data_IF_215370084428
#
_entry.id   IF_215370084428
#
_cell.length_a   1.000
_cell.length_b   1.000
_cell.length_c   1.000
_cell.angle_alpha   90.00
_cell.angle_beta   90.00
_cell.angle_gamma   90.00
#
_symmetry.space_group_name_H-M   'P 1'
#
loop_
_entity.id
_entity.type
_entity.pdbx_description
1 polymer ?
#
# COMPACT_ATOMS: atom_id res chain seq x y z
N UNK A 1 14.61 6.74 -19.46
CA UNK A 1 14.42 5.38 -19.67
C UNK A 1 14.74 5.23 -17.91
N UNK A 2 13.86 4.10 -17.04
CA UNK A 2 13.53 4.47 -16.13
C UNK A 2 14.06 3.52 -15.33
N UNK A 3 15.69 3.67 -14.34
CA UNK A 3 16.43 2.56 -13.40
C UNK A 3 15.55 1.43 -12.90
N UNK A 4 15.11 0.62 -13.07
CA UNK A 4 14.46 -0.61 -12.07
C UNK A 4 15.74 -1.12 -11.25
N UNK A 5 15.37 -2.08 -10.27
CA UNK A 5 16.18 -2.76 -9.34
C UNK A 5 14.96 -3.83 -9.47
N UNK A 6 15.93 -5.19 -9.59
CA UNK A 6 15.07 -6.56 -8.93
C UNK A 6 15.31 -7.40 -8.41
N UNK A 7 14.93 -7.62 -7.29
CA UNK A 7 15.47 -8.21 -5.91
C UNK A 7 15.26 -9.21 -5.69
N UNK A 8 15.71 -10.65 -5.95
CA UNK A 8 15.05 -11.97 -5.43
C UNK A 8 15.38 -11.94 -4.25
N UNK A 9 13.92 -12.32 -3.22
CA UNK A 9 13.58 -12.23 -1.65
C UNK A 9 12.89 -13.68 -1.09
N UNK A 10 12.93 -14.18 -0.26
CA UNK A 10 12.20 -15.65 -0.18
C UNK A 10 11.75 -15.78 1.45
N UNK A 11 11.85 -14.63 1.95
CA UNK A 11 11.48 -15.17 3.77
C UNK A 11 9.86 -14.52 4.06
N UNK A 12 9.45 -13.62 3.89
CA UNK A 12 8.22 -13.02 3.88
C UNK A 12 8.01 -12.01 3.09
N UNK A 13 6.84 -11.54 2.80
CA UNK A 13 6.59 -10.11 1.75
C UNK A 13 7.06 -8.52 2.94
N UNK A 14 6.71 -8.75 4.10
CA UNK A 14 6.80 -7.58 5.13
C UNK A 14 9.01 -8.01 4.89
N UNK A 15 9.50 -8.78 5.11
CA UNK A 15 11.20 -8.47 5.22
C UNK A 15 11.86 -8.53 3.79
N UNK A 16 11.59 -8.83 2.61
CA UNK A 16 11.42 -8.55 1.07
C UNK A 16 11.03 -7.17 1.13
N UNK A 17 10.05 -6.80 1.29
CA UNK A 17 9.59 -4.79 1.06
C UNK A 17 10.44 -4.61 1.65
N UNK A 18 11.08 -4.26 3.42
CA UNK A 18 11.65 -3.64 4.22
C UNK A 18 13.47 -3.57 3.59
N UNK A 19 13.43 -4.92 3.39
CA UNK A 19 14.96 -5.28 1.73
C UNK A 19 15.08 -3.92 1.07
N UNK A 20 14.14 -4.39 -0.08
CA UNK A 20 13.77 -3.45 -1.15
C UNK A 20 13.75 -2.33 -0.69
N UNK A 21 13.24 -1.41 0.14
CA UNK A 21 12.66 -0.03 0.47
C UNK A 21 14.31 0.77 1.04
N UNK A 22 15.53 -0.64 1.56
CA UNK A 22 16.48 0.05 2.23
C UNK A 22 17.49 -0.34 1.14
N UNK A 23 17.42 -0.42 0.02
CA UNK A 23 18.40 -0.50 -1.38
C UNK A 23 18.16 0.76 -1.48
N UNK A 24 16.83 1.63 -1.56
CA UNK A 24 16.98 3.00 -2.08
C UNK A 24 16.79 3.83 -0.87
N UNK A 25 17.63 3.76 -0.03
CA UNK A 25 17.66 4.69 1.33
C UNK A 25 16.67 3.97 2.60
N UNK A 26 15.89 3.26 2.41
CA UNK A 26 14.93 3.16 3.40
C UNK A 26 13.98 4.48 3.80
N UNK A 27 12.47 3.77 4.50
CA UNK A 27 11.65 4.40 4.26
C UNK A 27 11.55 5.98 4.83
N UNK A 28 12.43 5.89 6.22
CA UNK A 28 12.51 7.58 6.60
C UNK A 28 13.07 8.36 6.05
N UNK A 29 13.41 8.66 4.64
CA UNK A 29 14.21 8.97 3.52
C UNK A 29 13.15 9.60 2.99
N UNK A 30 11.85 9.65 3.06
CA UNK A 30 10.74 9.64 2.04
C UNK A 30 9.28 10.13 2.92
N UNK A 31 9.34 9.30 4.31
CA UNK A 31 8.24 9.91 4.78
C UNK A 31 9.05 10.18 6.37
N UNK A 32 8.30 11.72 6.99
CA UNK A 32 8.72 12.12 8.38
C UNK A 32 7.58 11.49 9.06
N UNK A 33 7.63 11.52 10.31
CA UNK A 33 6.76 11.01 11.40
C UNK A 33 5.25 12.17 11.24
N UNK A 34 5.62 13.11 11.07
CA UNK A 34 4.28 14.09 10.85
C UNK A 34 3.47 14.40 9.47
N UNK A 35 4.05 13.62 8.57
CA UNK A 35 3.56 13.13 7.00
C UNK A 35 2.25 12.54 7.18
N UNK A 36 1.19 12.70 6.61
CA UNK A 36 0.23 11.87 5.70
C UNK A 36 0.33 11.47 4.72
N UNK A 37 0.38 10.02 4.85
CA UNK A 37 0.67 8.87 4.12
C UNK A 37 -0.81 8.53 3.70
N UNK A 38 -0.54 8.43 1.77
CA UNK A 38 -1.90 7.95 1.00
C UNK A 38 -1.08 7.02 -0.15
N UNK A 39 -2.11 5.48 0.43
CA UNK A 39 -1.37 4.57 -0.21
C UNK A 39 -2.60 3.95 -1.15
N UNK A 40 -1.89 3.97 -2.27
CA UNK A 40 -2.72 3.88 -3.82
C UNK A 40 -2.31 2.35 -4.27
N UNK A 41 -3.41 1.88 -3.83
CA UNK A 41 -2.80 0.34 -4.73
C UNK A 41 -3.89 -0.14 -6.00
N UNK A 42 -3.14 -0.25 -6.77
CA UNK A 42 -4.04 -0.39 -8.12
C UNK A 42 -4.76 -1.39 -8.17
N UNK A 43 -6.64 -1.10 -8.92
CA UNK A 43 -7.22 -1.52 -8.63
C UNK A 43 -8.29 -1.74 -9.93
N UNK A 44 -7.73 -2.57 -10.92
CA UNK A 44 -8.42 -2.59 -12.48
C UNK A 44 -9.07 -4.17 -12.47
N UNK A 45 -9.81 -4.78 -11.31
CA UNK A 45 -10.19 -6.05 -11.67
C UNK A 45 -9.55 -7.23 -10.86
N UNK A 46 -9.92 -8.33 -10.86
CA UNK A 46 -9.42 -9.39 -9.80
C UNK A 46 -7.76 -9.63 -10.46
N UNK A 47 -7.81 -9.44 -11.37
CA UNK A 47 -6.90 -10.05 -12.51
C UNK A 47 -5.42 -9.34 -12.41
N UNK A 48 -5.89 -7.73 -12.16
CA UNK A 48 -5.26 -6.87 -12.36
C UNK A 48 -5.13 -5.79 -11.02
N UNK A 49 -4.79 -6.18 -9.71
CA UNK A 49 -5.03 -5.76 -8.78
C UNK A 49 -3.77 -5.98 -7.98
N UNK A 50 -3.19 -5.07 -6.69
CA UNK A 50 -2.19 -5.35 -5.98
C UNK A 50 -3.16 -6.19 -4.91
N UNK A 51 -1.77 -6.98 -4.74
CA UNK A 51 -1.35 -7.66 -3.63
C UNK A 51 -2.12 -7.44 -2.36
N UNK A 52 -3.12 -7.60 -1.72
CA UNK A 52 -3.55 -7.15 -0.57
C UNK A 52 -2.56 -7.03 1.13
N UNK A 53 -2.24 -8.55 0.81
CA UNK A 53 -1.02 -8.94 1.96
C UNK A 53 0.51 -8.05 1.62
N UNK A 54 0.59 -7.43 0.34
CA UNK A 54 1.43 -6.41 0.10
C UNK A 54 1.14 -5.18 0.54
N UNK A 55 0.02 -4.37 -0.06
CA UNK A 55 -0.49 -3.33 0.97
C UNK A 55 -0.08 -3.41 2.45
N UNK A 56 -1.22 -4.47 2.92
CA UNK A 56 -0.63 -4.76 4.34
C UNK A 56 0.77 -4.68 5.28
N UNK A 57 1.27 -5.34 4.25
CA UNK A 57 2.78 -5.36 4.69
C UNK A 57 3.35 -3.57 4.83
N UNK A 58 3.35 -3.12 3.97
CA UNK A 58 3.82 -1.51 3.94
C UNK A 58 3.41 -0.76 4.83
N UNK A 59 1.57 -1.17 4.94
CA UNK A 59 1.05 -0.37 5.92
C UNK A 59 1.89 -0.98 7.79
N UNK A 60 2.02 -1.74 7.83
CA UNK A 60 2.92 -2.40 9.16
C UNK A 60 4.34 -1.87 8.92
N UNK A 61 5.55 -2.18 7.99
CA UNK A 61 6.32 -0.96 7.99
C UNK A 61 5.81 0.39 8.39
N UNK A 62 5.08 0.96 8.00
CA UNK A 62 5.18 2.70 8.04
C UNK A 62 4.96 2.81 9.75
N UNK A 63 3.66 1.85 10.03
CA UNK A 63 3.47 2.03 11.22
C UNK A 63 4.42 1.52 12.36
N UNK A 64 5.14 0.53 12.15
CA UNK A 64 6.78 0.21 12.71
C UNK A 64 7.38 0.98 12.51
N UNK A 65 7.67 2.32 11.86
CA UNK A 65 8.38 3.75 11.37
C UNK A 65 7.89 4.81 11.90
N UNK A 66 6.84 4.51 13.35
CA UNK A 66 6.28 5.61 13.54
C UNK A 66 4.93 6.40 13.06
N UNK A 67 4.39 6.31 11.99
CA UNK A 67 3.68 6.74 11.06
C UNK A 67 1.88 6.32 11.95
N UNK A 68 1.34 6.63 12.20
CA UNK A 68 -0.22 7.65 12.35
C UNK A 68 -1.19 7.76 11.48
N UNK A 69 -0.89 8.39 10.36
CA UNK A 69 -1.51 8.99 9.66
C UNK A 69 -1.77 8.26 8.27
N UNK A 70 -2.18 6.68 7.99
CA UNK A 70 -2.00 6.49 6.76
C UNK A 70 -3.87 6.48 6.16
N UNK A 71 -4.02 6.89 5.25
CA UNK A 71 -4.90 6.17 4.49
C UNK A 71 -4.70 5.63 3.25
N UNK A 72 -5.87 4.70 2.52
CA UNK A 72 -5.90 3.93 1.48
C UNK A 72 -6.96 4.91 0.41
N UNK A 73 -6.76 5.08 -0.84
CA UNK A 73 -7.77 5.65 -2.21
C UNK A 73 -7.16 5.35 -3.11
N UNK A 74 -7.69 4.93 -4.18
CA UNK A 74 -7.69 5.22 -5.63
C UNK A 74 -8.84 5.71 -5.98
N UNK A 75 -9.08 6.01 -7.58
CA UNK A 75 -9.64 6.49 -8.49
C UNK A 75 -9.67 5.95 -9.60
N UNK A 76 -10.39 3.97 -9.47
CA UNK A 76 -10.01 3.60 -10.98
C UNK A 76 -11.20 4.11 -11.79
N UNK A 77 -10.65 4.69 -12.48
CA UNK A 77 -11.17 4.94 -14.12
C UNK A 77 -12.01 6.32 -13.96
N UNK A 78 -11.91 7.24 -12.93
CA UNK A 78 -12.57 8.35 -12.44
C UNK A 78 -14.03 8.22 -12.05
N UNK A 79 -14.42 6.78 -10.99
CA UNK A 79 -15.22 6.89 -11.11
C UNK A 79 -15.55 6.25 -9.67
N UNK A 80 -16.41 6.70 -8.97
CA UNK A 80 -16.65 6.48 -7.65
C UNK A 80 -17.29 4.77 -7.13
N UNK A 81 -18.30 4.50 -8.30
CA UNK A 81 -19.04 3.02 -7.99
C UNK A 81 -18.22 2.16 -8.35
N UNK A 82 -17.39 2.22 -9.53
CA UNK A 82 -16.70 1.43 -10.29
C UNK A 82 -15.23 1.46 -9.06
N UNK A 83 -15.02 1.82 -8.53
CA UNK A 83 -13.84 2.06 -7.54
C UNK A 83 -14.05 1.38 -6.69
N UNK A 84 -15.76 1.66 -5.87
CA UNK A 84 -16.06 0.76 -4.95
C UNK A 84 -16.73 -0.50 -4.66
N UNK A 85 -16.82 -0.73 -6.08
CA UNK A 85 -17.01 -2.04 -6.80
C UNK A 85 -15.54 -3.20 -6.51
N UNK A 86 -14.75 -2.22 -7.32
CA UNK A 86 -13.75 -3.37 -7.57
C UNK A 86 -12.58 -3.38 -5.65
N UNK A 87 -12.86 -2.09 -5.15
CA UNK A 87 -12.42 -2.15 -3.49
C UNK A 87 -13.44 -3.79 -3.07
N UNK A 88 -14.32 -3.85 -3.18
CA UNK A 88 -15.12 -5.07 -2.72
C UNK A 88 -14.86 -6.62 -3.19
N UNK A 89 -14.75 -6.36 -4.44
CA UNK A 89 -14.38 -7.31 -5.04
C UNK A 89 -12.42 -8.52 -4.89
N UNK A 90 -11.68 -7.00 -4.80
CA UNK A 90 -10.32 -7.25 -4.33
C UNK A 90 -10.01 -7.88 -2.92
N UNK A 91 -11.37 -7.77 -1.87
CA UNK A 91 -11.19 -8.01 -0.47
C UNK A 91 -10.54 -6.38 0.26
N UNK A 92 -10.51 -5.93 -0.33
CA UNK A 92 -9.64 -4.57 0.51
C UNK A 92 -10.67 -3.93 1.30
N UNK A 93 -12.05 -3.68 0.77
CA UNK A 93 -13.23 -3.52 2.01
C UNK A 93 -13.13 -4.27 3.12
N UNK A 94 -12.84 -5.27 3.25
CA UNK A 94 -12.77 -6.45 4.55
C UNK A 94 -11.46 -5.97 5.46
N UNK A 95 -10.66 -5.02 5.23
CA UNK A 95 -9.31 -5.24 5.90
C UNK A 95 -9.38 -4.62 7.10
N UNK A 96 -9.14 -5.02 8.47
CA UNK A 96 -9.05 -4.98 9.47
C UNK A 96 -8.98 -3.16 9.84
N UNK A 97 -10.03 -2.62 10.17
CA UNK A 97 -10.16 -0.96 10.64
C UNK A 97 -9.27 -0.30 11.47
N UNK A 98 -8.53 -0.97 12.24
CA UNK A 98 -7.49 -1.43 13.42
C UNK A 98 -6.58 -0.33 12.97
N UNK A 99 -6.10 0.17 11.98
CA UNK A 99 -5.70 1.75 11.66
C UNK A 99 -6.68 2.46 11.28
N UNK A 100 -6.59 3.97 11.06
CA UNK A 100 -7.21 4.63 10.76
C UNK A 100 -7.75 5.08 9.32
N UNK A 101 -8.01 4.12 8.47
CA UNK A 101 -7.99 3.92 7.57
C UNK A 101 -9.17 4.95 6.84
N UNK A 102 -9.01 6.22 6.86
CA UNK A 102 -10.39 6.25 6.10
C UNK A 102 -9.66 6.20 4.32
N UNK A 103 -11.03 5.40 3.83
CA UNK A 103 -11.21 5.41 2.05
C UNK A 103 -11.46 7.06 1.96
N UNK A 104 -10.82 7.46 0.91
CA UNK A 104 -11.66 7.93 0.19
C UNK A 104 -11.65 7.53 -1.73
N UNK A 105 -12.86 7.49 -1.37
CA UNK A 105 -13.25 7.28 -2.82
C UNK A 105 -14.01 8.28 -3.76
#
# INVERSE_FOLDING_TARGET
MGKVSVVKIGKSIKNSLSSCINLIGGIKRYVNSSDKVLLKPNLNGSECCTNIKLTGSLIQLLIDNGKKNIFIAESTFGNKDITQKYFQETGYSTWPKNTTLSWLI
#
